data_IF_092578357336
#
_entry.id   IF_092578357336
#
_cell.length_a   1.000
_cell.length_b   1.000
_cell.length_c   1.000
_cell.angle_alpha   90.00
_cell.angle_beta   90.00
_cell.angle_gamma   90.00
#
_symmetry.space_group_name_H-M   'P 1'
#
loop_
_entity.id
_entity.type
_entity.pdbx_description
1 polymer ?
#
# COMPACT_ATOMS: atom_id res chain seq x y z
N UNK A 1 -6.67 3.11 17.28
CA UNK A 1 -7.09 2.49 15.77
C UNK A 1 -5.83 1.46 15.33
N UNK A 2 -6.00 0.44 14.93
CA UNK A 2 -4.47 -0.49 14.52
C UNK A 2 -4.84 0.10 12.88
N UNK A 3 -3.70 0.18 11.82
CA UNK A 3 -3.66 0.54 10.59
C UNK A 3 -3.11 -0.23 10.05
N UNK A 4 -3.03 -1.25 8.38
CA UNK A 4 -2.29 -1.94 7.93
C UNK A 4 -1.74 -0.83 6.99
N UNK A 5 -0.17 -0.60 6.90
CA UNK A 5 0.81 -0.28 5.68
C UNK A 5 1.20 -1.08 5.10
N UNK A 6 0.55 -1.09 3.83
CA UNK A 6 1.28 -2.22 2.61
C UNK A 6 2.25 -1.68 2.07
N UNK A 7 3.32 -2.25 1.90
CA UNK A 7 4.86 -1.60 1.30
C UNK A 7 5.11 -2.89 0.37
N UNK A 8 5.06 -2.05 -1.31
CA UNK A 8 5.40 -2.88 -2.36
C UNK A 8 6.93 -1.77 -3.17
N UNK A 9 7.74 -3.17 -3.66
CA UNK A 9 8.50 -2.14 -4.58
C UNK A 9 7.29 -2.00 -6.03
N UNK A 10 6.26 -2.20 -5.90
CA UNK A 10 5.62 -2.12 -7.58
C UNK A 10 3.72 -1.39 -6.59
N UNK A 11 3.81 -0.71 -7.25
CA UNK A 11 2.45 -0.08 -7.41
C UNK A 11 1.27 -0.62 -7.42
N UNK A 12 1.48 -1.53 -8.69
CA UNK A 12 0.20 -2.32 -9.30
C UNK A 12 0.18 -3.69 -7.81
N UNK A 13 1.17 -3.79 -7.30
CA UNK A 13 0.80 -5.51 -6.39
C UNK A 13 0.31 -4.62 -5.17
N UNK A 14 0.74 -3.30 -4.58
CA UNK A 14 0.55 -3.20 -3.62
C UNK A 14 -0.90 -2.38 -3.66
N UNK A 15 -1.60 -1.74 -4.76
CA UNK A 15 -3.21 -1.19 -4.95
C UNK A 15 -3.92 -2.74 -4.94
N UNK A 16 -3.26 -3.83 -6.29
CA UNK A 16 -4.06 -4.81 -6.39
C UNK A 16 -4.45 -5.69 -4.60
N UNK A 17 -3.57 -5.80 -4.46
CA UNK A 17 -3.52 -6.47 -2.92
C UNK A 17 -4.49 -5.66 -1.92
N UNK A 18 -4.40 -4.22 -1.63
CA UNK A 18 -5.30 -3.55 -0.93
C UNK A 18 -6.67 -3.73 -2.00
N UNK A 19 -6.98 -3.59 -3.10
CA UNK A 19 -8.20 -4.16 -3.58
C UNK A 19 -9.05 -5.29 -2.88
N UNK A 20 -8.12 -6.34 -2.91
CA UNK A 20 -8.07 -7.59 -2.58
C UNK A 20 -9.01 -7.55 -1.03
N UNK A 21 -7.91 -6.99 -0.05
CA UNK A 21 -8.32 -7.09 1.38
C UNK A 21 -9.37 -6.03 2.06
N UNK A 22 -10.13 -5.04 0.59
CA UNK A 22 -11.11 -4.06 1.01
C UNK A 22 -12.23 -5.48 0.41
N UNK A 23 -12.17 -6.46 -0.11
CA UNK A 23 -13.28 -7.42 -0.18
C UNK A 23 -13.45 -8.00 0.89
N UNK A 24 -12.33 -8.47 1.78
CA UNK A 24 -12.32 -9.54 3.07
C UNK A 24 -12.25 -9.12 4.25
N UNK A 25 -11.80 -7.85 4.34
CA UNK A 25 -11.34 -7.44 5.26
C UNK A 25 -11.81 -5.94 5.74
N UNK A 26 -12.74 -5.44 5.56
CA UNK A 26 -13.34 -3.74 5.22
C UNK A 26 -13.45 -2.82 6.46
N UNK A 27 -13.32 -3.59 7.69
CA UNK A 27 -13.15 -2.89 8.97
C UNK A 27 -11.80 -2.42 9.18
N UNK A 28 -11.00 -3.19 8.36
CA UNK A 28 -9.48 -2.81 8.48
C UNK A 28 -8.73 -1.32 7.60
N UNK A 29 -8.61 -0.31 8.33
CA UNK A 29 -7.97 0.35 7.37
C UNK A 29 -6.66 0.37 7.15
N UNK A 30 -6.30 0.12 5.71
CA UNK A 30 -5.16 -0.47 4.76
C UNK A 30 -4.86 0.66 4.08
N UNK A 31 -3.44 0.78 4.33
CA UNK A 31 -3.23 2.37 2.95
C UNK A 31 -1.91 1.37 2.36
N UNK A 32 -1.92 1.58 0.99
CA UNK A 32 -1.06 1.26 -0.44
C UNK A 32 -0.14 1.94 -0.47
N UNK A 33 1.55 1.55 -0.67
CA UNK A 33 1.67 2.43 -0.83
C UNK A 33 3.67 1.19 -1.94
N UNK A 34 3.70 1.96 -3.46
CA UNK A 34 4.33 1.04 -3.54
C UNK A 34 5.09 1.51 -5.02
N UNK A 35 6.27 1.51 -5.71
CA UNK A 35 6.53 1.73 -6.72
C UNK A 35 7.44 3.13 -6.19
N UNK A 36 7.97 3.95 -7.21
CA UNK A 36 8.28 5.06 -7.38
C UNK A 36 8.43 5.68 -8.52
N UNK A 37 7.67 7.23 -8.36
CA UNK A 37 7.14 7.57 -9.85
C UNK A 37 6.84 6.90 -10.47
N UNK A 38 6.16 5.32 -10.16
CA UNK A 38 5.53 4.69 -11.53
C UNK A 38 6.53 3.10 -11.88
N UNK A 39 7.84 3.53 -11.07
CA UNK A 39 8.89 2.48 -11.68
C UNK A 39 8.74 1.66 -10.34
N UNK A 40 9.77 0.29 -10.42
CA UNK A 40 9.88 -0.24 -9.24
C UNK A 40 10.83 -0.16 -8.28
N UNK A 41 10.63 0.23 -7.17
CA UNK A 41 11.49 0.75 -6.13
C UNK A 41 10.49 1.08 -4.81
N UNK A 42 10.71 1.71 -3.71
CA UNK A 42 10.20 2.05 -2.48
C UNK A 42 11.15 3.24 -1.71
N UNK A 43 9.80 4.43 -1.88
CA UNK A 43 10.50 5.91 -1.05
C UNK A 43 10.17 5.58 0.53
N UNK A 44 11.29 6.28 0.88
CA UNK A 44 10.85 6.55 2.26
C UNK A 44 10.10 7.37 2.91
N UNK A 45 10.36 8.69 1.71
CA UNK A 45 9.35 9.97 2.10
C UNK A 45 7.77 9.51 1.88
N UNK A 46 7.26 8.37 0.76
CA UNK A 46 5.87 8.11 0.68
C UNK A 46 5.27 7.46 1.82
N UNK A 47 5.89 6.84 2.67
CA UNK A 47 6.15 5.87 3.80
C UNK A 47 5.67 6.19 4.61
N UNK A 48 6.71 7.56 5.26
CA UNK A 48 6.81 8.09 6.10
C UNK A 48 5.75 9.70 6.27
N UNK A 49 4.95 9.61 5.52
CA UNK A 49 3.66 10.47 4.86
C UNK A 49 2.44 10.34 5.21
N UNK A 50 1.96 8.82 5.60
CA UNK A 50 1.30 7.79 5.79
C UNK A 50 0.81 8.22 7.13
#
# INVERSE_FOLDING_TARGET
>A
MTQIVLVSHSDKIAEGTQELLAQMAQDVNVVAIGGIEGEIGTSFDDISAV
#
